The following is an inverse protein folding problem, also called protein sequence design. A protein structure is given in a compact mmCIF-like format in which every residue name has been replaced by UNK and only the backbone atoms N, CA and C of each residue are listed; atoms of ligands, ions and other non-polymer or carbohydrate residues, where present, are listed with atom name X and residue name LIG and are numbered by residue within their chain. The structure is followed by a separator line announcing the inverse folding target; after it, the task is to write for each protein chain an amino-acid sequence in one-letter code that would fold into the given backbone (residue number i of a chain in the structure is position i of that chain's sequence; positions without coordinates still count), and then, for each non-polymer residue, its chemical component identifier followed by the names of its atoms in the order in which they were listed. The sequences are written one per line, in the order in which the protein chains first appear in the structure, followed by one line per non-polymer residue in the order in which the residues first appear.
data_IF_131113644747
#
_entry.id   IF_131113644747
#
_cell.length_a   1.000
_cell.length_b   1.000
_cell.length_c   1.000
_cell.angle_alpha   90.00
_cell.angle_beta   90.00
_cell.angle_gamma   90.00
#
_symmetry.space_group_name_H-M   'P 1'
#
loop_
_entity.id
_entity.type
_entity.pdbx_description
1 polymer ?
#
# COMPACT_ATOMS: atom_id res chain seq x y z
N UNK A 1 -18.83 -21.03 -38.31
CA UNK A 1 -18.24 -19.91 -38.63
C UNK A 1 -19.29 -18.66 -37.85
N UNK A 2 -18.52 -17.42 -37.74
CA UNK A 2 -18.35 -16.38 -36.76
C UNK A 2 -17.82 -17.08 -35.63
N UNK A 3 -16.39 -17.34 -35.55
CA UNK A 3 -15.46 -15.72 -35.53
C UNK A 3 -15.99 -14.63 -35.24
N UNK A 4 -15.12 -15.07 -33.71
CA UNK A 4 -14.98 -13.35 -32.92
C UNK A 4 -13.20 -13.03 -32.60
N UNK A 5 -12.48 -12.88 -33.49
CA UNK A 5 -11.14 -12.51 -33.20
C UNK A 5 -10.59 -11.54 -32.46
N UNK A 6 -9.67 -11.94 -31.38
CA UNK A 6 -8.79 -11.02 -31.09
C UNK A 6 -8.60 -9.36 -30.88
N UNK A 7 -8.61 -9.29 -29.15
CA UNK A 7 -7.42 -8.42 -28.96
C UNK A 7 -6.68 -8.63 -28.13
N UNK A 8 -4.89 -8.78 -28.19
CA UNK A 8 -3.91 -9.11 -27.53
C UNK A 8 -3.63 -7.71 -26.76
N UNK A 9 -3.81 -7.87 -25.50
CA UNK A 9 -3.15 -6.68 -24.63
C UNK A 9 -1.64 -7.40 -23.52
N UNK A 10 -0.69 -7.25 -23.94
CA UNK A 10 0.11 -7.42 -22.91
C UNK A 10 0.34 -8.26 -21.33
N UNK A 11 -0.05 -9.62 -21.57
CA UNK A 11 0.62 -10.64 -19.89
C UNK A 11 2.37 -9.54 -20.26
N UNK A 12 2.71 -9.13 -19.39
CA UNK A 12 3.83 -8.48 -19.37
C UNK A 12 4.82 -7.02 -19.16
N UNK A 13 4.41 -7.04 -17.82
CA UNK A 13 5.71 -6.68 -17.07
C UNK A 13 5.15 -7.35 -15.42
N UNK A 14 5.84 -8.41 -15.02
CA UNK A 14 5.75 -8.95 -13.98
C UNK A 14 5.06 -7.84 -12.43
N UNK A 15 4.23 -8.38 -12.02
CA UNK A 15 3.60 -6.94 -10.83
C UNK A 15 4.83 -7.10 -10.07
N UNK A 16 5.38 -5.79 -9.73
CA UNK A 16 6.42 -4.83 -9.06
C UNK A 16 5.21 -4.12 -7.85
N UNK A 17 4.06 -4.36 -7.70
CA UNK A 17 3.64 -4.48 -7.02
C UNK A 17 3.07 -5.23 -5.44
N UNK A 18 4.55 -4.98 -4.80
CA UNK A 18 4.54 -5.89 -3.35
C UNK A 18 3.38 -5.34 -2.64
N UNK A 19 2.62 -4.32 -3.02
CA UNK A 19 1.28 -3.95 -2.28
C UNK A 19 0.35 -3.81 -2.98
N UNK A 20 -1.03 -5.08 -2.45
CA UNK A 20 -2.77 -5.33 -2.62
C UNK A 20 -3.03 -3.84 -3.16
N UNK A 21 -3.32 -3.70 -4.07
CA UNK A 21 -4.54 -2.73 -4.59
C UNK A 21 -5.84 -2.85 -3.92
N UNK A 22 -5.77 -3.20 -2.81
CA UNK A 22 -7.50 -4.06 -1.63
C UNK A 22 -8.34 -2.89 -2.46
N UNK A 23 -7.86 -1.56 -2.60
CA UNK A 23 -9.38 -0.63 -2.00
C UNK A 23 -9.71 -0.08 -3.61
N UNK A 24 -9.31 -0.41 -4.98
CA UNK A 24 -9.70 -0.27 -6.30
C UNK A 24 -10.71 -1.30 -6.33
N UNK A 25 -10.45 -2.63 -5.97
CA UNK A 25 -11.67 -3.78 -6.07
C UNK A 25 -12.76 -3.52 -5.29
N UNK A 26 -12.66 -3.02 -4.29
CA UNK A 26 -13.93 -2.51 -3.25
C UNK A 26 -15.14 -1.65 -4.36
N UNK A 27 -16.37 -1.72 -4.36
CA UNK A 27 -17.31 -1.03 -4.47
C UNK A 27 -17.42 0.12 -4.24
N UNK A 28 -17.47 0.98 -4.92
CA UNK A 28 -17.35 2.30 -4.74
C UNK A 28 -18.93 2.88 -3.26
N UNK A 29 -19.72 2.07 -3.56
CA UNK A 29 -20.45 2.39 -2.72
C UNK A 29 -20.30 2.13 -1.74
N UNK A 30 -19.68 0.67 -1.18
CA UNK A 30 -19.05 0.14 -0.28
C UNK A 30 -17.76 0.91 0.95
N UNK A 31 -17.29 1.70 -0.35
CA UNK A 31 -15.97 2.00 0.23
C UNK A 31 -16.67 3.47 1.46
N UNK A 32 -17.95 4.12 1.33
CA UNK A 32 -18.04 5.00 2.49
C UNK A 32 -19.07 4.27 3.57
N UNK A 33 -19.08 2.94 3.58
CA UNK A 33 -19.71 2.10 4.53
C UNK A 33 -18.52 1.06 5.88
N UNK A 34 -17.07 1.29 4.49
CA UNK A 34 -16.05 0.57 5.13
C UNK A 34 -15.37 1.20 5.76
N UNK A 35 -15.18 2.52 5.41
CA UNK A 35 -14.40 4.14 6.15
C UNK A 35 -15.08 5.57 6.08
N UNK A 36 -15.95 5.33 6.85
CA UNK A 36 -16.72 5.81 6.76
C UNK A 36 -16.44 7.80 7.82
N UNK A 37 -16.81 8.71 6.95
CA UNK A 37 -16.16 9.99 7.18
C UNK A 37 -16.46 10.44 9.04
N UNK A 38 -15.55 10.28 9.55
CA UNK A 38 -15.83 10.49 10.57
C UNK A 38 -15.12 11.66 10.99
N UNK A 39 -15.56 12.25 11.84
CA UNK A 39 -15.07 14.25 11.84
C UNK A 39 -13.47 14.16 11.90
N UNK A 40 -13.02 14.66 10.59
CA UNK A 40 -12.00 14.41 10.51
C UNK A 40 -11.29 15.87 11.47
N UNK A 41 -10.60 14.84 12.26
CA UNK A 41 -9.71 16.54 13.06
C UNK A 41 -9.56 17.33 12.51
N UNK A 42 -9.25 18.93 13.16
CA UNK A 42 -9.19 20.06 12.57
C UNK A 42 -7.54 19.89 11.56
N UNK A 43 -7.96 19.74 10.52
CA UNK A 43 -6.37 19.54 10.20
C UNK A 43 -5.30 21.07 9.89
N UNK A 44 -4.73 20.44 10.56
CA UNK A 44 -3.50 21.64 10.48
C UNK A 44 -2.64 21.90 8.69
N UNK A 45 -3.16 20.99 8.05
CA UNK A 45 -2.24 20.90 6.33
C UNK A 45 -2.43 21.84 5.60
N UNK A 46 -0.92 22.65 5.72
CA UNK A 46 -0.89 23.55 4.51
C UNK A 46 -0.85 23.03 3.14
N UNK A 47 -1.58 23.67 2.24
CA UNK A 47 -1.46 23.21 0.43
C UNK A 47 0.03 23.01 0.38
N UNK A 48 0.46 25.04 0.05
CA UNK A 48 1.63 24.55 -0.62
C UNK A 48 2.38 24.15 0.07
N UNK A 49 2.67 23.66 1.48
CA UNK A 49 3.73 22.77 2.39
C UNK A 49 3.64 21.56 1.68
N UNK A 50 2.21 20.85 1.67
CA UNK A 50 2.08 19.84 1.55
C UNK A 50 2.43 19.22 0.04
N UNK A 51 2.12 20.27 -0.80
CA UNK A 51 2.44 19.77 -2.31
C UNK A 51 4.06 20.02 -2.39
N UNK A 52 4.61 20.99 -1.49
CA UNK A 52 5.60 21.09 -2.01
C UNK A 52 6.96 19.73 -0.98
N UNK A 53 6.24 18.86 -0.32
CA UNK A 53 6.99 17.93 0.82
C UNK A 53 6.48 16.69 -0.25
N UNK A 54 5.23 16.51 -0.94
CA UNK A 54 5.34 15.44 -2.25
C UNK A 54 5.85 15.46 -3.02
N UNK A 55 6.68 16.80 -3.81
CA UNK A 55 7.13 16.67 -4.85
C UNK A 55 8.46 16.87 -4.63
N UNK A 56 8.63 16.88 -3.38
CA UNK A 56 10.78 16.70 -2.67
C UNK A 56 10.38 15.04 -2.86
N UNK A 57 9.55 14.48 -2.16
CA UNK A 57 9.90 12.82 -2.23
C UNK A 57 9.93 12.53 -3.08
N UNK A 58 8.55 12.50 -4.45
CA UNK A 58 8.81 11.86 -5.75
C UNK A 58 9.92 12.28 -6.68
N UNK A 59 10.87 13.62 -5.84
CA UNK A 59 11.88 14.02 -6.86
C UNK A 59 13.03 12.98 -6.80
N UNK A 60 13.11 12.54 -5.04
CA UNK A 60 14.21 12.12 -4.55
C UNK A 60 14.05 10.45 -5.05
N UNK A 61 12.83 10.13 -5.16
CA UNK A 61 12.87 8.66 -5.84
C UNK A 61 12.65 8.64 -7.17
N UNK A 62 13.00 10.05 -7.80
CA UNK A 62 12.76 9.79 -9.16
C UNK A 62 11.89 9.44 -9.84
N UNK A 63 10.69 9.64 -9.40
CA UNK A 63 9.14 9.05 -10.40
C UNK A 63 8.68 10.22 -10.75
N UNK A 64 7.53 10.20 -11.14
CA UNK A 64 6.74 11.50 -11.77
C UNK A 64 6.46 12.58 -10.57
N UNK A 65 6.92 13.39 -10.77
CA UNK A 65 7.26 14.75 -9.73
C UNK A 65 5.52 15.07 -9.27
N UNK A 66 4.81 15.30 -10.48
CA UNK A 66 3.64 15.56 -10.46
C UNK A 66 2.49 14.23 -9.72
N UNK A 67 2.75 13.39 -9.09
CA UNK A 67 2.27 12.09 -8.64
C UNK A 67 1.50 12.94 -7.10
N UNK A 68 0.64 12.66 -6.21
CA UNK A 68 -0.42 12.63 -5.39
C UNK A 68 -1.26 12.44 -4.73
N UNK A 69 -2.34 12.77 -4.14
CA UNK A 69 -3.66 11.66 -3.07
C UNK A 69 -4.64 11.87 -4.25
N UNK A 70 -4.60 12.55 -5.11
CA UNK A 70 -5.51 12.42 -6.37
C UNK A 70 -5.52 11.25 -7.52
N UNK A 71 -3.97 11.02 -7.36
CA UNK A 71 -3.21 9.66 -8.21
C UNK A 71 -2.66 8.46 -7.39
N UNK A 72 -3.27 8.51 -6.05
CA UNK A 72 -2.58 7.34 -5.24
C UNK A 72 -1.99 6.17 -6.06
N UNK A 73 -2.72 5.40 -6.84
CA UNK A 73 -2.84 4.53 -7.27
C UNK A 73 -1.54 4.47 -8.33
N UNK A 74 -1.34 5.55 -8.95
CA UNK A 74 -0.25 5.53 -9.87
C UNK A 74 1.23 5.74 -9.11
N UNK A 75 1.23 6.71 -8.09
CA UNK A 75 2.44 6.64 -6.48
C UNK A 75 2.45 5.54 -6.02
N UNK A 76 1.73 4.84 -5.80
CA UNK A 76 2.24 3.36 -4.92
C UNK A 76 2.53 2.48 -6.03
N UNK A 77 2.31 2.31 -7.01
CA UNK A 77 2.99 1.75 -8.58
C UNK A 77 4.64 2.58 -8.20
N UNK A 78 4.33 3.41 -8.38
CA UNK A 78 5.85 3.75 -8.75
C UNK A 78 6.91 3.87 -7.72
N UNK A 79 6.40 3.87 -6.45
CA UNK A 79 6.82 3.88 -5.34
C UNK A 79 7.53 2.49 -4.75
N UNK A 80 6.34 1.82 -5.31
CA UNK A 80 6.40 0.23 -5.02
C UNK A 80 7.74 -0.58 -6.22
N UNK A 81 7.78 -0.09 -7.33
CA UNK A 81 8.88 -0.25 -8.43
C UNK A 81 10.18 0.33 -7.92
N UNK A 82 10.50 1.15 -7.48
CA UNK A 82 11.51 1.80 -6.83
C UNK A 82 11.87 0.71 -5.21
N UNK A 83 11.10 0.95 -4.39
CA UNK A 83 11.26 -0.16 -3.03
C UNK A 83 11.83 -1.47 -3.48
N UNK A 84 11.14 -2.06 -4.35
CA UNK A 84 11.90 -3.74 -4.68
C UNK A 84 12.65 -3.52 -5.75
N UNK A 85 13.37 -2.62 -6.63
CA UNK A 85 14.16 -2.63 -7.06
C UNK A 85 15.64 -3.42 -6.71
N UNK A 86 16.25 -2.65 -5.64
CA UNK A 86 17.47 -3.02 -5.29
C UNK A 86 17.40 -2.79 -3.79
N UNK A 87 18.15 -3.48 -2.83
CA UNK A 87 18.46 -2.79 -1.15
C UNK A 87 18.89 -1.78 -1.54
N UNK A 88 20.18 -1.33 -1.57
CA UNK A 88 20.32 0.37 -1.82
C UNK A 88 18.87 1.30 -2.14
N UNK A 89 17.94 0.96 -3.42
CA UNK A 89 16.44 1.58 -3.30
C UNK A 89 15.67 1.72 -2.47
N UNK A 90 16.05 0.63 -1.50
CA UNK A 90 14.97 0.31 -0.61
C UNK A 90 15.25 1.36 0.52
N UNK A 91 16.18 1.54 0.70
CA UNK A 91 17.15 2.14 1.64
C UNK A 91 17.13 3.81 1.32
N UNK A 92 16.93 3.94 0.35
CA UNK A 92 16.97 5.69 -0.63
C UNK A 92 15.36 5.80 -0.56
N UNK A 93 14.17 4.86 -0.50
CA UNK A 93 13.16 5.22 -0.24
C UNK A 93 12.76 5.32 1.26
N UNK A 94 13.17 5.15 2.46
CA UNK A 94 12.78 4.94 3.31
C UNK A 94 13.42 6.37 3.70
N UNK A 95 15.01 6.63 3.54
CA UNK A 95 15.35 8.20 3.46
C UNK A 95 14.31 9.26 3.38
N UNK A 96 13.68 9.05 2.01
CA UNK A 96 12.73 9.66 1.22
C UNK A 96 11.84 9.95 2.78
N UNK A 97 11.06 9.22 3.00
CA UNK A 97 10.00 8.56 3.56
C UNK A 97 10.37 9.57 4.60
N UNK A 98 11.68 9.26 5.70
CA UNK A 98 11.93 10.04 6.70
C UNK A 98 11.70 11.91 6.31
N UNK A 99 12.67 12.10 5.07
CA UNK A 99 12.44 13.54 4.85
C UNK A 99 10.88 14.30 4.46
N UNK A 100 10.13 13.35 4.00
CA UNK A 100 8.67 14.10 3.90
C UNK A 100 8.36 13.85 5.06
N UNK A 101 8.44 13.25 5.99
CA UNK A 101 8.14 12.71 7.67
C UNK A 101 8.31 14.45 7.95
N UNK A 102 9.46 14.63 7.74
CA UNK A 102 10.52 15.82 8.81
C UNK A 102 9.93 17.19 8.23
N UNK A 103 9.42 17.08 6.45
CA UNK A 103 8.89 18.26 5.46
C UNK A 103 7.81 18.98 6.05
N UNK A 104 7.23 17.52 6.68
CA UNK A 104 5.46 18.10 6.86
C UNK A 104 5.77 18.30 8.54
N UNK A 105 6.27 17.74 9.45
CA UNK A 105 6.42 17.77 10.73
C UNK A 105 5.39 17.52 11.24
N UNK A 106 4.80 18.61 12.56
CA UNK A 106 3.22 18.21 13.08
C UNK A 106 2.10 18.13 12.27
N UNK A 107 2.13 18.49 10.79
CA UNK A 107 1.06 18.63 9.98
C UNK A 107 1.00 17.14 9.22
N UNK A 108 2.10 16.41 9.25
CA UNK A 108 2.03 14.74 8.47
C UNK A 108 0.75 14.10 8.72
N UNK A 109 0.37 13.75 10.06
CA UNK A 109 -0.75 12.95 10.17
C UNK A 109 -2.24 13.39 9.87
N UNK A 110 -2.17 14.96 9.96
CA UNK A 110 -3.40 15.71 9.60
C UNK A 110 -3.24 15.82 7.49
N UNK A 111 -2.31 15.64 7.06
CA UNK A 111 -2.02 15.88 5.54
C UNK A 111 -2.21 14.16 5.25
N UNK A 112 -1.85 12.93 5.37
CA UNK A 112 -2.21 12.26 5.01
C UNK A 112 -3.15 11.37 5.47
N UNK A 113 -3.94 11.98 6.37
CA UNK A 113 -5.61 11.53 7.21
C UNK A 113 -6.36 11.24 5.86
N UNK A 114 -6.95 10.13 5.71
CA UNK A 114 -7.63 9.65 4.73
C UNK A 114 -9.27 10.66 4.84
N UNK A 115 -9.62 11.20 5.78
CA UNK A 115 -10.72 11.89 6.26
C UNK A 115 -10.71 12.69 5.65
N UNK A 116 -9.31 13.38 6.04
CA UNK A 116 -8.72 14.53 5.77
C UNK A 116 -8.88 15.13 4.16
N UNK A 117 -8.06 14.31 3.85
CA UNK A 117 -8.09 14.26 2.18
C UNK A 117 -9.52 13.88 1.47
N UNK A 118 -10.29 13.23 2.15
CA UNK A 118 -11.84 13.03 1.18
C UNK A 118 -12.85 14.44 1.36
N UNK A 119 -12.52 15.39 2.36
CA UNK A 119 -13.31 16.49 2.19
C UNK A 119 -12.57 17.58 1.04
N UNK A 120 -11.52 17.43 0.48
CA UNK A 120 -10.66 18.22 -0.36
C UNK A 120 -11.46 17.96 -1.62
N UNK A 121 -11.31 19.42 -2.76
CA UNK A 121 -12.08 19.16 -3.69
C UNK A 121 -11.53 18.31 -4.80
N UNK A 122 -12.45 17.12 -5.70
CA UNK A 122 -11.81 16.62 -6.39
C UNK A 122 -11.04 15.40 -6.08
N UNK A 123 -11.92 15.12 -4.22
CA UNK A 123 -11.10 13.99 -4.21
C UNK A 123 -11.87 12.59 -4.90
N UNK A 124 -11.06 11.59 -4.85
CA UNK A 124 -11.60 10.08 -5.46
C UNK A 124 -11.50 9.17 -4.65
N UNK A 125 -12.15 8.31 -3.80
CA UNK A 125 -12.06 7.44 -2.84
C UNK A 125 -10.96 6.34 -3.02
N UNK A 126 -11.06 5.93 -4.31
CA UNK A 126 -10.10 5.05 -4.47
C UNK A 126 -8.62 5.07 -4.16
N UNK A 127 -8.51 6.41 -4.64
CA UNK A 127 -7.36 7.55 -5.00
C UNK A 127 -6.58 7.49 -3.98
N UNK A 128 -7.37 8.08 -2.48
CA UNK A 128 -6.92 9.10 -1.49
C UNK A 128 -6.63 7.62 -0.54
N UNK A 129 -7.21 6.85 -1.09
CA UNK A 129 -7.30 5.45 0.04
C UNK A 129 -5.91 5.11 -0.16
N UNK A 130 -5.88 4.74 -1.41
CA UNK A 130 -4.23 4.03 -2.40
C UNK A 130 -3.12 4.99 -1.52
N UNK A 131 -3.10 5.85 -1.66
CA UNK A 131 -2.52 6.93 -1.65
C UNK A 131 -2.15 7.17 0.19
N UNK A 132 -2.97 6.85 1.04
CA UNK A 132 -2.58 6.92 2.57
C UNK A 132 -2.04 5.11 2.62
N UNK A 133 -2.43 4.41 1.73
CA UNK A 133 -1.47 3.42 1.83
C UNK A 133 -0.53 3.23 1.48
N UNK A 134 0.02 4.01 0.93
CA UNK A 134 1.56 4.07 0.57
C UNK A 134 2.39 4.75 1.82
N UNK A 135 1.66 5.48 2.73
CA UNK A 135 2.34 5.48 4.00
C UNK A 135 2.17 5.04 4.71
N UNK A 136 1.41 4.10 5.21
CA UNK A 136 1.29 3.25 6.03
C UNK A 136 1.83 2.19 6.02
N UNK A 137 2.41 1.50 4.86
CA UNK A 137 3.27 0.48 4.22
C UNK A 137 4.60 0.74 4.16
N UNK A 138 5.00 2.37 4.21
CA UNK A 138 6.24 3.12 4.04
C UNK A 138 6.44 3.38 5.91
N UNK A 139 5.64 3.73 6.55
CA UNK A 139 5.77 3.56 7.65
C UNK A 139 6.47 2.83 8.81
N UNK A 140 5.61 1.44 8.42
CA UNK A 140 6.00 0.12 8.83
C UNK A 140 7.84 -0.15 8.13
N UNK A 141 7.59 -0.30 6.83
CA UNK A 141 8.62 -1.01 6.20
C UNK A 141 9.77 -0.22 6.35
N UNK A 142 9.78 1.14 6.64
CA UNK A 142 11.20 1.92 7.12
C UNK A 142 11.05 2.08 8.50
N UNK A 143 10.35 1.52 9.59
CA UNK A 143 10.57 1.24 10.82
C UNK A 143 10.69 -0.11 10.85
N UNK A 144 9.71 -0.73 11.82
CA UNK A 144 9.45 -2.06 12.57
C UNK A 144 9.86 -2.61 11.88
N UNK A 145 9.72 -2.78 10.54
CA UNK A 145 9.62 -3.96 9.39
C UNK A 145 11.63 -3.23 9.07
N UNK A 146 12.15 -2.63 9.20
CA UNK A 146 13.20 -2.11 8.16
C UNK A 146 14.54 -3.30 8.46
N UNK A 147 14.70 -3.13 9.95
CA UNK A 147 15.68 -4.44 10.20
C UNK A 147 15.66 -5.79 9.60
N UNK A 148 14.32 -6.42 9.61
CA UNK A 148 14.05 -7.56 8.66
C UNK A 148 14.14 -7.77 6.59
N UNK A 149 13.45 -6.24 6.64
CA UNK A 149 13.42 -6.04 5.17
C UNK A 149 15.05 -5.33 4.93
N UNK A 150 16.18 -5.06 5.32
CA UNK A 150 17.04 -4.93 4.86
C UNK A 150 18.12 -5.99 5.58
N UNK A 151 17.89 -6.98 5.71
CA UNK A 151 18.64 -7.92 5.70
C UNK A 151 19.03 -8.36 4.10
N UNK A 152 20.30 -8.82 3.74
CA UNK A 152 20.57 -9.01 2.94
C UNK A 152 19.94 -9.93 1.54
N UNK A 153 20.11 -11.16 2.72
CA UNK A 153 19.48 -12.44 2.32
C UNK A 153 18.12 -13.01 2.40
N UNK A 154 17.45 -12.37 2.79
CA UNK A 154 16.07 -11.70 3.31
C UNK A 154 15.97 -10.85 2.29
N UNK A 155 15.94 -9.59 1.74
CA UNK A 155 15.45 -8.52 1.00
C UNK A 155 15.14 -9.52 -0.80
N UNK A 156 16.62 -10.20 -0.98
CA UNK A 156 16.03 -10.74 -2.35
C UNK A 156 15.41 -11.91 -2.38
N UNK A 157 15.12 -12.42 -1.22
CA UNK A 157 14.42 -13.66 -1.63
C UNK A 157 12.71 -13.39 -1.05
N UNK A 158 12.86 -11.68 -0.43
CA UNK A 158 11.54 -11.41 -0.04
C UNK A 158 10.83 -11.28 -1.73
N UNK A 159 11.54 -10.20 -2.47
CA UNK A 159 11.10 -9.53 -3.44
C UNK A 159 11.20 -10.70 -3.98
N UNK A 160 12.01 -12.37 -4.25
CA UNK A 160 11.16 -13.09 -5.22
C UNK A 160 10.16 -13.43 -4.98
N UNK A 161 9.49 -14.22 -3.56
CA UNK A 161 8.39 -14.92 -3.42
C UNK A 161 7.37 -14.12 -3.66
N UNK A 162 7.63 -12.38 -3.57
CA UNK A 162 6.43 -11.80 -3.81
C UNK A 162 5.81 -11.46 -5.69
N UNK A 163 6.74 -12.25 -6.31
CA UNK A 163 6.35 -12.75 -7.40
C UNK A 163 5.61 -13.91 -7.91
N UNK A 164 6.24 -14.77 -6.97
CA UNK A 164 5.11 -16.49 -6.86
C UNK A 164 3.86 -16.25 -7.03
N UNK A 165 2.96 -17.64 -7.71
CA UNK A 165 1.74 -17.68 -7.94
C UNK A 165 1.12 -17.63 -6.78
N UNK A 166 1.80 -18.08 -5.22
CA UNK A 166 1.08 -18.37 -4.04
C UNK A 166 1.08 -16.87 -3.60
N UNK A 167 1.24 -15.77 -3.49
CA UNK A 167 1.46 -14.42 -3.58
C UNK A 167 0.36 -14.05 -4.36
N UNK A 168 0.52 -14.19 -5.27
CA UNK A 168 -0.76 -13.42 -6.69
C UNK A 168 -2.20 -14.39 -5.83
N UNK A 169 -2.08 -15.80 -5.61
CA UNK A 169 -3.78 -16.28 -5.25
C UNK A 169 -4.05 -15.64 -3.62
N UNK A 170 -3.16 -15.35 -3.13
CA UNK A 170 -3.28 -14.49 -1.69
C UNK A 170 -4.23 -13.36 -1.85
N UNK A 171 -3.64 -12.36 -2.91
CA UNK A 171 -4.02 -11.37 -3.61
C UNK A 171 -5.96 -11.33 -4.30
N UNK A 172 -5.76 -12.55 -5.29
CA UNK A 172 -6.77 -12.96 -6.14
C UNK A 172 -8.15 -13.47 -5.02
N UNK A 173 -7.62 -14.26 -4.06
CA UNK A 173 -9.07 -14.71 -3.52
C UNK A 173 -9.14 -13.73 -2.36
N UNK A 174 -8.19 -12.73 -1.83
CA UNK A 174 -8.92 -11.59 -1.13
C UNK A 174 -9.72 -10.69 -1.70
N UNK A 175 -9.11 -10.68 -2.84
CA UNK A 175 -10.15 -9.86 -4.20
C UNK A 175 -11.92 -10.18 -4.14
N UNK A 176 -11.40 -11.59 -4.83
CA UNK A 176 -12.97 -12.33 -4.84
C UNK A 176 -13.78 -12.27 -3.68
N UNK A 177 -12.80 -12.83 -2.57
CA UNK A 177 -13.87 -12.97 -1.63
C UNK A 177 -14.78 -11.68 -1.00
N UNK A 178 -13.71 -10.86 -0.72
CA UNK A 178 -14.60 -9.46 -0.46
C UNK A 178 -15.34 -8.68 -1.92
N UNK A 179 -15.26 -8.87 -2.86
CA UNK A 179 -16.58 -8.63 -4.02
C UNK A 179 -17.44 -9.55 -3.50
N UNK A 180 -17.70 -10.85 -3.30
CA UNK A 180 -18.40 -12.05 -3.12
C UNK A 180 -19.61 -11.31 -1.71
N UNK A 181 -18.66 -11.28 -0.82
CA UNK A 181 -19.10 -10.94 0.82
C UNK A 181 -18.68 -9.84 1.02
N UNK A 182 -18.98 -8.26 0.92
CA UNK A 182 -18.10 -7.25 1.29
C UNK A 182 -18.12 -6.76 2.74
N UNK A 183 -19.45 -7.17 3.35
CA UNK A 183 -20.00 -7.34 4.92
C UNK A 183 -18.44 -8.02 5.70
N UNK A 184 -17.81 -8.67 4.91
CA UNK A 184 -16.80 -9.54 5.68
C UNK A 184 -15.16 -9.25 5.66
N UNK A 185 -15.25 -7.85 5.46
CA UNK A 185 -13.95 -7.37 5.17
C UNK A 185 -12.80 -7.76 6.03
N UNK A 186 -13.37 -7.80 7.37
CA UNK A 186 -11.75 -7.90 8.42
C UNK A 186 -11.93 -9.13 8.59
N UNK A 187 -12.90 -10.52 8.32
CA UNK A 187 -12.44 -11.27 8.49
C UNK A 187 -11.89 -11.82 7.37
N UNK A 188 -11.74 -11.66 5.69
CA UNK A 188 -11.30 -12.06 4.62
C UNK A 188 -10.19 -11.40 4.69
N UNK A 189 -9.78 -9.79 5.04
CA UNK A 189 -8.46 -9.53 5.93
C UNK A 189 -8.19 -10.39 6.18
N UNK A 190 -7.72 -11.16 7.56
CA UNK A 190 -7.35 -12.06 8.20
C UNK A 190 -7.04 -12.90 7.64
N UNK A 191 -8.15 -13.54 6.56
CA UNK A 191 -7.49 -14.82 5.78
C UNK A 191 -6.36 -14.52 5.23
N UNK A 192 -6.42 -13.46 4.25
CA UNK A 192 -5.63 -12.84 3.40
C UNK A 192 -4.21 -12.62 4.21
N UNK A 193 -3.59 -11.70 5.37
CA UNK A 193 -2.89 -11.51 6.11
C UNK A 193 -1.84 -13.03 6.54
N UNK A 194 -2.95 -13.67 6.89
CA UNK A 194 -2.40 -15.34 6.94
C UNK A 194 -2.02 -16.06 5.75
N UNK A 195 -2.29 -16.05 5.18
CA UNK A 195 -2.12 -16.21 3.76
C UNK A 195 -0.74 -15.98 3.32
N UNK A 196 -0.55 -14.37 3.22
CA UNK A 196 0.50 -13.68 2.95
C UNK A 196 1.50 -14.29 3.91
N UNK A 197 1.21 -13.93 5.40
CA UNK A 197 2.58 -15.04 6.18
C UNK A 197 2.74 -16.08 5.92
N UNK A 198 1.96 -17.04 5.61
CA UNK A 198 2.44 -18.51 4.86
C UNK A 198 3.23 -18.14 3.90
N UNK A 199 3.04 -17.79 2.69
CA UNK A 199 4.12 -17.38 1.74
C UNK A 199 5.35 -17.18 2.25
N UNK A 200 5.49 -16.00 2.67
CA UNK A 200 7.11 -15.59 3.64
C UNK A 200 7.76 -15.79 4.54
N UNK A 201 6.75 -16.73 5.56
CA UNK A 201 7.57 -17.97 6.28
C UNK A 201 8.35 -18.63 5.71
N UNK A 202 8.40 -18.87 3.98
CA UNK A 202 9.10 -19.96 3.53
C UNK A 202 10.67 -18.92 3.27
N UNK A 203 10.98 -17.77 3.35
CA UNK A 203 11.80 -16.98 3.68
C UNK A 203 12.39 -16.86 5.06
N UNK A 204 11.83 -16.93 5.83
CA UNK A 204 12.07 -16.94 7.45
C UNK A 204 10.64 -16.42 8.03
N UNK A 205 10.48 -16.83 9.32
CA UNK A 205 9.37 -16.94 10.45
C UNK A 205 9.58 -15.53 10.85
N UNK A 206 10.39 -14.60 10.66
CA UNK A 206 10.60 -13.13 10.41
C UNK A 206 10.07 -12.04 9.87
N UNK A 207 10.37 -12.89 8.60
CA UNK A 207 9.92 -12.31 7.06
C UNK A 207 8.63 -12.73 7.14
N UNK A 208 7.98 -13.76 7.75
CA UNK A 208 6.63 -13.74 7.13
C UNK A 208 5.76 -12.69 8.32
N UNK A 209 6.41 -12.79 9.57
CA UNK A 209 5.29 -11.60 10.69
C UNK A 209 5.18 -10.32 10.08
N UNK A 210 6.37 -9.67 9.19
CA UNK A 210 6.97 -8.50 8.72
C UNK A 210 5.69 -8.33 7.77
N UNK A 211 5.89 -9.35 6.87
CA UNK A 211 4.52 -8.93 5.57
C UNK A 211 3.50 -9.21 6.37
N UNK A 212 3.11 -9.78 7.49
CA UNK A 212 1.81 -10.28 7.71
C UNK A 212 1.48 -8.28 8.28
N UNK A 213 2.28 -8.26 9.00
CA UNK A 213 1.95 -6.62 9.95
C UNK A 213 1.81 -5.46 8.77
N UNK A 214 2.85 -5.56 7.60
CA UNK A 214 2.78 -4.93 6.79
C UNK A 214 1.36 -4.57 5.88
N UNK A 215 0.61 -6.14 5.75
CA UNK A 215 -0.33 -6.40 5.05
C UNK A 215 -1.52 -5.83 5.78
N UNK A 216 -1.57 -6.17 7.66
CA UNK A 216 -2.33 -5.24 8.71
C UNK A 216 -2.58 -4.15 8.68
N UNK A 217 -1.30 -3.22 8.11
CA UNK A 217 -1.42 -1.75 8.92
C UNK A 217 -2.09 -1.37 8.00
N UNK A 218 -2.65 -2.19 6.65
CA UNK A 218 -3.60 -0.96 5.74
C UNK A 218 -5.17 -1.15 5.74
N UNK A 219 -5.31 -2.09 6.68
CA UNK A 219 -6.54 -2.46 7.95
C UNK A 219 -6.53 -2.17 8.79
N UNK A 220 -5.80 -1.52 9.80
CA UNK A 220 -5.70 -1.30 10.76
C UNK A 220 -7.24 0.04 11.57
N UNK A 221 -7.22 0.50 10.71
CA UNK A 221 -8.13 1.21 10.96
C UNK A 221 -8.89 1.15 11.35
N UNK A 222 -9.68 0.14 10.73
CA UNK A 222 -11.03 -0.60 10.29
C UNK A 222 -11.44 -1.90 10.66
N UNK A 223 -10.12 -3.03 10.88
CA UNK A 223 -10.39 -3.95 11.38
C UNK A 223 -8.94 -4.05 12.65
N UNK A 224 -9.16 -3.29 14.13
CA UNK A 224 -8.23 -3.28 14.98
C UNK A 224 -8.04 -4.55 15.54
N UNK A 225 -8.70 -5.44 14.99
CA UNK A 225 -8.19 -6.92 16.28
C UNK A 225 -7.33 -8.05 15.12
N UNK A 226 -7.13 -7.86 14.01
CA UNK A 226 -6.04 -8.31 13.00
C UNK A 226 -4.99 -8.41 13.71
N UNK A 227 -4.28 -9.80 13.91
CA UNK A 227 -3.33 -9.79 14.64
C UNK A 227 -1.95 -10.59 13.54
N UNK A 228 -0.85 -10.66 13.58
CA UNK A 228 0.27 -11.41 13.18
C UNK A 228 0.81 -11.95 14.16
N UNK A 229 0.36 -13.25 14.56
CA UNK A 229 1.35 -13.64 15.59
C UNK A 229 2.78 -14.66 14.69
N UNK A 230 3.76 -14.45 15.87
CA UNK A 230 5.12 -14.89 15.06
C UNK A 230 4.85 -16.56 15.46
#
# INVERSE_FOLDING_TARGET
MKSALLIFVLIGVVNATFLVNIIKELNPELLSTYFPIGKAPASNCVDPTFNHCQYNFNTALNITSGLNWKNGSSLQYQVDKVLTNSLPSFVSTCAANTRFFQCLGTSFFSCVDPFALMQRPGADYSQVLQYVNVWNHLFFVCNSGFEIFTDPQAYSQTVAIGKTQGVQDCLNNFQTSTKQNPNALCSTADVFIQCMKTQYDRVSRQVGWAVCEDSRVGFASNCPNLRCYV
#
